data_IF_984588595602
#
_entry.id   IF_984588595602
#
_cell.length_a   1.000
_cell.length_b   1.000
_cell.length_c   1.000
_cell.angle_alpha   90.00
_cell.angle_beta   90.00
_cell.angle_gamma   90.00
#
_symmetry.space_group_name_H-M   'P 1'
#
loop_
_entity.id
_entity.type
_entity.pdbx_description
1 polymer ?
#
# COMPACT_ATOMS: atom_id res chain seq x y z
N UNK A 1 -55.47 -4.50 -0.88
CA UNK A 1 -53.93 -5.01 -1.30
C UNK A 1 -53.16 -4.19 -1.76
N UNK A 2 -53.03 -3.04 -1.97
CA UNK A 2 -51.89 -2.24 -2.46
C UNK A 2 -50.08 -1.77 -1.49
N UNK A 3 -50.71 -1.83 -0.13
CA UNK A 3 -49.86 -1.26 1.14
C UNK A 3 -48.92 -2.36 1.22
N UNK A 4 -49.44 -3.76 0.76
CA UNK A 4 -48.10 -4.98 1.10
C UNK A 4 -47.07 -5.35 -0.17
N UNK A 5 -47.32 -4.80 -1.28
CA UNK A 5 -47.04 -4.82 -2.46
C UNK A 5 -45.66 -3.83 -2.37
N UNK A 6 -46.09 -2.55 -2.07
CA UNK A 6 -45.39 -1.43 -1.77
C UNK A 6 -44.16 -2.16 -0.50
N UNK A 7 -44.58 -2.30 0.50
CA UNK A 7 -43.76 -3.08 1.67
C UNK A 7 -42.69 -4.38 1.63
N UNK A 8 -43.24 -5.06 0.42
CA UNK A 8 -42.36 -5.90 0.05
C UNK A 8 -41.40 -5.47 -1.28
N UNK A 9 -41.47 -4.17 -1.77
CA UNK A 9 -40.75 -3.84 -2.65
C UNK A 9 -39.71 -2.85 -1.70
N UNK A 10 -40.35 -2.31 -0.86
CA UNK A 10 -39.43 -1.43 0.28
C UNK A 10 -38.03 -2.34 0.66
N UNK A 11 -39.19 -3.61 1.43
CA UNK A 11 -37.69 -4.56 2.06
C UNK A 11 -37.01 -5.23 1.34
N UNK A 12 -37.33 -5.68 0.28
CA UNK A 12 -36.59 -6.45 -0.91
C UNK A 12 -35.23 -5.23 -1.30
N UNK A 13 -35.67 -3.56 -1.61
CA UNK A 13 -34.94 -2.54 -1.99
C UNK A 13 -34.00 -2.81 -0.99
N UNK A 14 -34.36 -2.27 0.37
CA UNK A 14 -33.32 -2.26 1.13
C UNK A 14 -32.30 -3.60 1.53
N UNK A 15 -33.15 -4.91 1.59
CA UNK A 15 -31.84 -6.07 1.16
C UNK A 15 -30.96 -5.66 0.38
N UNK A 16 -31.20 -5.81 -0.83
CA UNK A 16 -30.26 -5.72 -1.81
C UNK A 16 -29.08 -4.65 -1.97
N UNK A 17 -30.06 -3.48 -1.11
CA UNK A 17 -28.31 -2.35 -0.53
C UNK A 17 -27.58 -3.36 0.74
N UNK A 18 -28.38 -3.41 1.17
CA UNK A 18 -27.14 -4.72 2.36
C UNK A 18 -26.45 -5.75 1.70
N UNK A 19 -26.77 -6.58 0.90
CA UNK A 19 -25.87 -7.54 -0.22
C UNK A 19 -25.05 -6.44 -0.71
N UNK A 20 -25.12 -5.52 -1.36
CA UNK A 20 -24.60 -4.82 -2.10
C UNK A 20 -23.16 -4.39 -1.37
N UNK A 21 -23.33 -3.63 0.10
CA UNK A 21 -22.58 -2.98 1.08
C UNK A 21 -21.33 -4.68 1.62
N UNK A 22 -22.26 -5.14 1.92
CA UNK A 22 -21.65 -6.62 2.47
C UNK A 22 -20.69 -7.32 1.06
N UNK A 23 -21.37 -7.30 -0.25
CA UNK A 23 -20.43 -7.61 -1.17
C UNK A 23 -19.11 -6.88 -1.62
N UNK A 24 -19.19 -5.71 -1.47
CA UNK A 24 -18.54 -4.57 -1.11
C UNK A 24 -16.78 -4.55 -0.42
N UNK A 25 -17.39 -5.30 0.60
CA UNK A 25 -16.49 -5.43 1.98
C UNK A 25 -15.86 -6.67 1.50
N UNK A 26 -16.30 -7.95 1.28
CA UNK A 26 -15.92 -9.01 1.10
C UNK A 26 -14.49 -8.77 -0.10
N UNK A 27 -15.12 -8.27 -1.26
CA UNK A 27 -14.33 -8.00 -2.03
C UNK A 27 -13.03 -7.47 -1.79
N UNK A 28 -13.37 -6.01 -0.88
CA UNK A 28 -12.12 -5.08 -0.86
C UNK A 28 -10.79 -6.18 0.23
N UNK A 29 -11.64 -7.08 1.46
CA UNK A 29 -10.74 -7.76 1.75
C UNK A 29 -10.21 -8.80 0.75
N UNK A 30 -10.50 -9.25 -0.06
CA UNK A 30 -10.27 -10.25 -1.42
C UNK A 30 -9.09 -9.71 -1.84
N UNK A 31 -9.27 -8.25 -2.62
CA UNK A 31 -8.27 -7.62 -3.16
C UNK A 31 -7.02 -7.35 -2.58
N UNK A 32 -7.22 -6.90 -1.03
CA UNK A 32 -6.02 -6.46 -0.30
C UNK A 32 -5.24 -7.67 -0.16
N UNK A 33 -6.12 -9.05 0.45
CA UNK A 33 -4.88 -10.02 0.30
C UNK A 33 -4.08 -10.71 -0.91
N UNK A 34 -4.69 -10.27 -2.30
CA UNK A 34 -3.92 -10.75 -3.13
C UNK A 34 -2.98 -9.89 -3.84
N UNK A 35 -3.31 -8.47 -3.67
CA UNK A 35 -2.41 -7.53 -3.60
C UNK A 35 -1.16 -7.80 -2.44
N UNK A 36 -1.36 -7.70 -1.29
CA UNK A 36 -0.67 -8.10 -0.40
C UNK A 36 0.61 -9.77 -0.47
N UNK A 37 0.02 -10.77 -0.98
CA UNK A 37 0.65 -11.98 -1.62
C UNK A 37 1.30 -11.46 -3.08
N UNK A 38 0.82 -10.72 -3.41
CA UNK A 38 1.51 -10.16 -4.97
C UNK A 38 2.43 -8.78 -4.64
N UNK A 39 2.68 -8.53 -4.04
CA UNK A 39 3.50 -7.46 -3.32
C UNK A 39 2.66 -5.98 -4.38
N UNK A 40 1.47 -5.92 -5.10
CA UNK A 40 0.94 -5.04 -5.39
C UNK A 40 0.54 -3.66 -4.60
N UNK A 41 0.40 -4.01 -2.86
CA UNK A 41 0.01 -3.34 -1.83
C UNK A 41 1.20 -3.43 -0.90
N UNK A 42 1.98 -2.55 -0.39
CA UNK A 42 3.11 -2.37 0.24
C UNK A 42 2.61 -2.24 1.15
N UNK A 43 3.09 -2.84 2.19
CA UNK A 43 2.69 -2.67 3.75
C UNK A 43 3.47 -2.21 5.16
N UNK A 44 3.12 -0.86 5.31
CA UNK A 44 3.82 -0.09 6.06
C UNK A 44 3.44 -0.38 7.65
N UNK A 45 4.70 -0.99 8.29
CA UNK A 45 4.26 -1.39 9.58
C UNK A 45 5.36 -0.66 10.43
N UNK A 46 4.76 0.03 11.77
CA UNK A 46 5.03 0.62 12.86
C UNK A 46 5.01 -0.28 14.17
N UNK A 47 6.61 -0.98 14.87
CA UNK A 47 6.55 -1.89 16.07
C UNK A 47 5.88 -3.27 15.31
N UNK A 48 5.85 -3.39 14.26
CA UNK A 48 4.90 -4.71 13.59
C UNK A 48 3.79 -4.85 13.52
N UNK A 49 2.91 -3.45 13.49
CA UNK A 49 1.68 -3.52 13.69
C UNK A 49 1.20 -2.60 12.36
N UNK A 50 0.48 -2.69 10.99
CA UNK A 50 0.07 -1.88 10.18
C UNK A 50 -0.59 -0.61 10.55
N UNK A 51 0.58 0.07 9.67
CA UNK A 51 0.06 1.79 9.94
C UNK A 51 -0.65 2.07 8.79
N UNK A 52 -0.05 1.54 7.16
CA UNK A 52 -0.68 1.51 6.28
C UNK A 52 -0.75 0.67 5.14
N UNK A 53 -1.06 0.73 3.73
CA UNK A 53 -1.23 -0.13 2.94
C UNK A 53 -1.40 0.57 1.72
N UNK A 54 -0.35 0.72 0.97
CA UNK A 54 -0.03 1.75 -0.46
C UNK A 54 0.18 1.09 -1.63
N UNK A 55 -0.78 1.01 -2.47
CA UNK A 55 -0.54 0.76 -3.67
C UNK A 55 0.26 1.35 -4.76
N UNK A 56 0.40 1.46 -5.85
CA UNK A 56 1.26 1.90 -6.89
C UNK A 56 0.30 3.18 -7.35
N UNK A 57 -1.28 3.69 -6.95
CA UNK A 57 -1.95 5.00 -7.05
C UNK A 57 -1.64 5.60 -5.88
N UNK A 58 -1.36 5.71 -4.74
CA UNK A 58 -1.09 5.77 -3.75
C UNK A 58 0.35 6.41 -3.64
N UNK A 59 0.61 5.72 -4.41
CA UNK A 59 2.34 6.03 -4.75
C UNK A 59 2.67 7.05 -5.99
N UNK A 60 1.95 7.06 -6.75
CA UNK A 60 2.00 7.87 -7.57
C UNK A 60 0.97 9.41 -7.27
N UNK A 61 0.44 9.22 -6.62
CA UNK A 61 0.06 10.43 -5.76
C UNK A 61 1.27 10.98 -5.09
N UNK A 62 1.37 10.21 -4.24
CA UNK A 62 2.75 11.02 -3.08
C UNK A 62 3.73 11.27 -4.16
N UNK A 63 4.02 10.95 -5.63
CA UNK A 63 5.18 11.15 -6.05
C UNK A 63 5.03 12.56 -7.14
N UNK A 64 3.59 13.05 -6.76
CA UNK A 64 2.92 14.24 -7.64
C UNK A 64 3.67 13.94 -9.04
N UNK A 65 3.31 12.81 -9.90
CA UNK A 65 3.20 12.48 -10.79
C UNK A 65 4.63 11.92 -11.23
N UNK A 66 5.88 12.03 -10.92
CA UNK A 66 6.87 12.06 -11.06
C UNK A 66 7.14 10.19 -11.78
N UNK A 67 7.50 10.23 -13.11
CA UNK A 67 7.68 9.12 -13.28
C UNK A 67 8.65 8.06 -12.79
N UNK A 68 9.48 8.46 -11.83
CA UNK A 68 10.57 7.57 -10.70
C UNK A 68 9.84 7.10 -9.73
N UNK A 69 8.53 7.91 -9.56
CA UNK A 69 7.92 7.56 -8.48
C UNK A 69 8.27 8.66 -6.96
N UNK A 70 8.36 8.41 -5.45
CA UNK A 70 8.33 9.28 -4.70
C UNK A 70 9.58 8.63 -3.83
N UNK A 71 10.22 9.65 -3.03
CA UNK A 71 11.45 9.65 -2.12
C UNK A 71 10.44 8.73 -0.79
N UNK A 72 11.15 7.76 -0.60
CA UNK A 72 11.38 7.16 0.86
C UNK A 72 10.53 7.53 1.54
N UNK A 73 11.40 9.01 2.11
CA UNK A 73 11.09 9.78 3.12
C UNK A 73 9.55 10.00 2.73
N UNK A 74 9.32 10.67 1.86
CA UNK A 74 7.86 11.12 1.56
C UNK A 74 6.89 9.96 1.94
N UNK A 75 7.37 9.29 1.22
CA UNK A 75 6.64 7.60 1.59
C UNK A 75 6.08 7.43 3.06
N UNK A 76 7.20 7.01 3.94
CA UNK A 76 7.44 7.37 5.29
C UNK A 76 6.36 8.27 6.21
N UNK A 77 6.45 9.50 5.54
CA UNK A 77 5.07 10.21 6.23
C UNK A 77 3.96 10.53 5.34
N UNK A 78 3.49 10.61 4.60
CA UNK A 78 2.39 9.87 4.16
C UNK A 78 1.47 8.36 4.70
N UNK A 79 2.79 7.40 5.06
CA UNK A 79 2.05 6.54 6.03
C UNK A 79 1.93 6.67 7.08
N UNK A 80 2.02 8.14 7.67
CA UNK A 80 1.70 8.18 9.23
C UNK A 80 3.45 8.11 10.22
N UNK A 81 4.23 7.75 9.53
CA UNK A 81 5.72 6.76 10.30
C UNK A 81 6.63 8.13 11.08
N UNK A 82 6.19 8.89 12.15
CA UNK A 82 6.37 10.07 12.81
C UNK A 82 8.17 9.81 13.86
N UNK A 83 8.04 8.95 14.35
CA UNK A 83 9.33 8.83 15.36
C UNK A 83 9.81 7.18 14.97
N UNK A 84 11.22 7.08 14.49
CA UNK A 84 11.49 5.18 14.44
C UNK A 84 13.20 6.10 14.16
N UNK A 85 13.83 5.15 14.64
CA UNK A 85 15.77 4.87 14.52
C UNK A 85 15.83 4.14 13.61
N UNK A 86 14.65 3.11 12.81
CA UNK A 86 15.06 2.12 12.11
C UNK A 86 14.41 2.08 11.17
N UNK A 87 14.49 1.52 9.46
CA UNK A 87 13.53 1.08 8.92
C UNK A 87 14.55 0.14 8.13
N UNK A 88 13.64 -0.67 7.67
CA UNK A 88 13.64 -2.72 7.29
C UNK A 88 13.11 -2.71 6.01
N UNK A 89 12.82 -2.79 5.32
CA UNK A 89 12.45 -3.02 3.92
C UNK A 89 12.57 -3.87 2.87
N UNK A 90 11.70 -4.74 2.38
CA UNK A 90 11.60 -6.40 2.03
C UNK A 90 11.10 -6.50 0.94
N UNK A 91 12.14 -6.49 -0.04
CA UNK A 91 11.26 -7.23 -1.37
C UNK A 91 10.43 -8.88 -1.37
N UNK A 92 9.69 -9.08 -2.87
CA UNK A 92 8.87 -9.92 -2.76
C UNK A 92 9.95 -11.08 -3.95
N UNK A 93 9.93 -11.94 -3.63
CA UNK A 93 10.95 -13.13 -4.75
C UNK A 93 12.38 -13.55 -4.21
N UNK A 94 13.47 -12.54 -4.14
CA UNK A 94 14.85 -12.86 -4.16
C UNK A 94 15.07 -12.97 -2.32
N UNK A 95 14.11 -12.11 -2.00
CA UNK A 95 13.90 -12.49 0.00
C UNK A 95 14.81 -11.26 0.03
N UNK A 96 14.97 -9.63 -0.39
CA UNK A 96 16.37 -9.11 -0.56
C UNK A 96 15.54 -7.79 0.50
N UNK A 97 16.43 -7.92 1.33
CA UNK A 97 16.04 -6.99 2.86
C UNK A 97 16.96 -6.15 2.77
N UNK A 98 16.45 -4.93 2.60
CA UNK A 98 17.62 -4.04 3.40
C UNK A 98 16.91 -2.72 4.46
N UNK A 99 18.51 -2.33 5.23
CA UNK A 99 18.22 -1.71 6.32
C UNK A 99 18.81 -0.74 6.27
N UNK A 100 18.26 0.60 7.09
CA UNK A 100 19.07 1.76 6.92
C UNK A 100 18.38 2.27 8.62
N UNK A 101 19.47 3.15 8.91
CA UNK A 101 18.97 3.80 10.33
C UNK A 101 18.40 5.21 9.95
N UNK A 102 17.77 6.09 10.49
CA UNK A 102 17.03 7.56 10.32
C UNK A 102 17.91 8.49 10.13
N UNK A 103 19.08 8.23 10.40
CA UNK A 103 20.37 9.15 10.15
C UNK A 103 20.64 9.10 8.46
N UNK A 104 20.56 7.70 7.86
CA UNK A 104 20.88 7.52 6.36
C UNK A 104 20.09 7.91 5.49
N UNK A 105 18.97 7.91 6.11
CA UNK A 105 17.59 8.91 5.26
C UNK A 105 17.80 9.64 4.78
N UNK A 106 17.84 9.61 2.97
CA UNK A 106 17.59 10.89 2.41
C UNK A 106 16.78 10.54 0.93
N UNK A 107 17.21 11.71 0.12
CA UNK A 107 16.14 12.48 -0.95
C UNK A 107 16.44 11.90 -2.04
N UNK A 108 17.15 10.32 -2.05
CA UNK A 108 18.04 9.71 -3.08
C UNK A 108 17.24 8.11 -3.42
N UNK A 109 17.13 8.19 -1.65
CA UNK A 109 16.10 6.56 -2.16
C UNK A 109 15.02 6.77 -2.40
N UNK A 110 14.26 6.18 -3.76
CA UNK A 110 13.14 6.37 -4.64
C UNK A 110 12.69 5.13 -3.82
N UNK A 111 10.92 4.99 -4.14
CA UNK A 111 10.36 4.34 -4.46
C UNK A 111 9.92 4.24 -5.91
N UNK A 112 10.54 3.43 -6.59
CA UNK A 112 10.12 3.55 -8.15
C UNK A 112 9.14 2.24 -8.81
N UNK A 113 8.20 3.10 -8.94
CA UNK A 113 6.91 2.33 -9.56
C UNK A 113 8.02 1.35 -10.86
N UNK A 114 6.97 0.13 -10.79
CA UNK A 114 7.63 -0.70 -11.64
C UNK A 114 5.93 -1.11 -12.36
N UNK A 115 6.22 -1.96 -13.42
CA UNK A 115 5.19 -2.08 -14.67
C UNK A 115 4.61 -3.41 -13.97
N UNK A 116 5.01 -4.32 -13.02
CA UNK A 116 4.48 -5.16 -12.11
C UNK A 116 2.83 -4.64 -10.78
N UNK A 117 2.90 -2.99 -11.11
CA UNK A 117 1.90 -2.56 -10.33
C UNK A 117 2.39 -2.30 -9.09
N UNK A 118 3.63 -2.43 -8.60
CA UNK A 118 4.16 -2.29 -7.06
C UNK A 118 5.04 -1.11 -7.35
N UNK A 119 6.66 -1.33 -6.57
CA UNK A 119 7.51 0.34 -6.72
C UNK A 119 8.62 -1.16 -5.78
N UNK A 120 9.95 -0.41 -6.80
CA UNK A 120 11.35 -1.19 -6.53
C UNK A 120 11.77 0.27 -5.26
N UNK A 121 12.88 -0.38 -4.55
CA UNK A 121 14.12 0.72 -3.78
C UNK A 121 14.78 0.91 -4.59
N UNK A 122 15.12 1.72 -5.03
CA UNK A 122 16.42 2.30 -5.55
C UNK A 122 16.67 3.69 -5.04
N UNK A 123 18.38 3.33 -5.35
CA UNK A 123 19.07 4.34 -4.85
C UNK A 123 19.66 5.80 -6.02
N UNK A 124 19.14 6.70 -6.50
CA UNK A 124 19.11 7.99 -7.48
C UNK A 124 20.81 8.35 -7.61
N UNK A 125 21.64 8.21 -6.56
CA UNK A 125 22.54 8.13 -7.38
C UNK A 125 23.34 7.24 -7.78
N UNK A 126 23.26 6.15 -7.67
CA UNK A 126 23.82 5.26 -8.53
C UNK A 126 23.22 4.37 -8.82
N UNK A 127 21.82 4.55 -9.01
CA UNK A 127 21.21 4.29 -10.30
C UNK A 127 21.43 2.43 -9.87
N UNK A 128 21.49 1.81 -8.46
CA UNK A 128 21.06 0.54 -7.92
C UNK A 128 19.90 0.59 -7.54
N UNK A 129 19.75 -0.73 -8.25
CA UNK A 129 18.06 -1.57 -7.24
C UNK A 129 18.69 -2.05 -6.16
N UNK A 130 18.27 -1.60 -4.87
CA UNK A 130 18.22 -2.21 -3.61
C UNK A 130 17.54 -2.88 -3.64
N UNK A 131 16.16 -3.46 -3.48
CA UNK A 131 15.02 -4.02 -3.20
C UNK A 131 14.02 -4.08 -4.69
N UNK A 132 13.94 -5.36 -4.80
CA UNK A 132 13.00 -5.38 -6.12
C UNK A 132 11.15 -5.88 -5.51
N UNK A 133 10.32 -5.50 -6.16
CA UNK A 133 9.18 -5.61 -5.79
C UNK A 133 8.34 -5.39 -4.12
N UNK A 134 8.93 -4.11 -3.41
CA UNK A 134 8.37 -3.91 -1.97
C UNK A 134 7.15 -4.35 -1.80
N UNK A 135 7.41 -5.25 -0.58
CA UNK A 135 6.49 -6.32 -0.17
C UNK A 135 6.46 -5.30 1.47
N UNK A 136 7.60 -4.96 2.05
CA UNK A 136 6.94 -4.24 3.64
C UNK A 136 8.39 -3.16 3.77
N UNK A 137 7.99 -1.97 4.79
CA UNK A 137 8.36 -1.39 4.97
C UNK A 137 8.35 -1.05 6.41
N UNK A 138 8.89 -1.78 7.13
CA UNK A 138 9.07 -1.86 8.94
C UNK A 138 9.59 -0.43 9.32
N UNK A 139 8.88 0.26 10.42
CA UNK A 139 9.77 1.29 10.86
C UNK A 139 9.56 0.69 12.37
N UNK A 140 10.62 0.59 12.85
CA UNK A 140 11.11 0.79 14.66
C UNK A 140 12.11 2.01 15.49
#
# INVERSE_FOLDING_TARGET
MQGDDFRKRVITGVLIVLVIIGCAYLIEKGFLAIGLKSAKVIRVLDENKPIAYLDSRVLEQIGDQDPKGPPLIAVLNAAGAEEYDEIVIRGLGDGSVYFLHREQLNNKLICSLNGNGTADLIDQRTSQVLVKLIKEIEVK
#
